data_IF_571255223690
#
_entry.id   IF_571255223690
#
_cell.length_a   1.000
_cell.length_b   1.000
_cell.length_c   1.000
_cell.angle_alpha   90.00
_cell.angle_beta   90.00
_cell.angle_gamma   90.00
#
_symmetry.space_group_name_H-M   'P 1'
#
loop_
_entity.id
_entity.type
_entity.pdbx_description
1 polymer ?
#
# COMPACT_ATOMS: atom_id res chain seq x y z
N UNK A 1 23.62 -26.71 5.07
CA UNK A 1 24.01 -27.12 6.19
C UNK A 1 24.36 -28.80 5.93
N UNK A 2 22.49 -29.23 6.11
CA UNK A 2 22.42 -30.86 5.88
C UNK A 2 23.13 -31.38 4.74
N UNK A 3 23.43 -30.42 3.31
CA UNK A 3 24.18 -31.08 1.61
C UNK A 3 26.02 -30.91 2.56
N UNK A 4 26.13 -30.16 3.30
CA UNK A 4 27.61 -29.53 3.36
C UNK A 4 27.88 -31.05 4.82
N UNK A 5 26.94 -31.45 5.60
CA UNK A 5 27.63 -32.96 6.27
C UNK A 5 27.45 -34.36 5.64
N UNK A 6 26.33 -34.19 4.55
CA UNK A 6 26.33 -35.46 3.80
C UNK A 6 27.50 -35.69 2.52
N UNK A 7 28.25 -34.53 2.12
CA UNK A 7 29.40 -34.49 1.36
C UNK A 7 30.65 -34.69 2.01
N UNK A 8 30.62 -34.94 3.30
CA UNK A 8 31.84 -34.63 4.29
C UNK A 8 32.91 -36.58 4.14
N UNK A 9 33.59 -36.16 2.95
CA UNK A 9 34.20 -37.60 3.03
C UNK A 9 35.04 -38.27 4.05
N UNK A 10 35.25 -38.62 4.68
CA UNK A 10 36.24 -39.55 5.92
C UNK A 10 36.74 -40.76 5.47
N UNK A 11 38.52 -40.67 5.61
CA UNK A 11 38.84 -41.49 5.18
C UNK A 11 38.37 -43.13 6.30
N UNK A 12 37.82 -43.14 7.20
CA UNK A 12 36.86 -44.56 7.60
C UNK A 12 35.82 -43.68 8.04
N UNK A 13 34.73 -45.51 7.33
CA UNK A 13 33.65 -45.30 7.41
C UNK A 13 32.76 -45.07 8.60
N UNK A 14 33.72 -45.63 9.63
CA UNK A 14 32.64 -45.89 11.24
C UNK A 14 32.92 -44.32 11.31
N UNK A 15 33.54 -43.36 10.59
CA UNK A 15 33.26 -41.69 11.47
C UNK A 15 31.90 -41.37 10.43
N UNK A 16 31.96 -41.45 9.12
CA UNK A 16 30.69 -41.21 8.06
C UNK A 16 29.56 -41.55 8.77
N UNK A 17 29.33 -43.30 9.50
CA UNK A 17 28.15 -43.66 10.44
C UNK A 17 28.18 -42.90 11.55
N UNK A 18 29.15 -42.66 11.97
CA UNK A 18 28.77 -41.73 13.27
C UNK A 18 27.60 -40.40 13.48
N UNK A 19 28.41 -39.27 11.99
CA UNK A 19 27.88 -38.45 11.39
C UNK A 19 26.64 -38.08 11.09
N UNK A 20 25.82 -39.72 10.56
CA UNK A 20 24.74 -40.16 9.88
C UNK A 20 24.07 -40.12 11.23
N UNK A 21 24.28 -41.02 11.86
CA UNK A 21 23.55 -41.48 13.40
C UNK A 21 23.19 -39.95 13.97
N UNK A 22 24.59 -39.21 15.09
CA UNK A 22 24.18 -38.48 15.55
C UNK A 22 24.08 -36.88 14.84
N UNK A 23 23.80 -36.73 13.21
CA UNK A 23 23.34 -35.23 13.11
C UNK A 23 22.24 -35.93 11.92
N UNK A 24 23.00 -36.57 10.83
CA UNK A 24 22.33 -36.41 9.84
C UNK A 24 20.72 -37.02 10.00
N UNK A 25 20.66 -38.30 10.39
CA UNK A 25 19.29 -38.56 10.85
C UNK A 25 18.28 -37.68 11.84
N UNK A 26 19.02 -36.81 12.73
CA UNK A 26 18.05 -35.91 13.59
C UNK A 26 17.54 -34.36 12.54
N UNK A 27 18.76 -33.86 11.79
CA UNK A 27 18.45 -32.94 11.21
C UNK A 27 17.44 -32.93 9.82
N UNK A 28 17.29 -34.25 9.15
CA UNK A 28 16.74 -34.82 8.45
C UNK A 28 15.42 -34.73 8.66
N UNK A 29 15.00 -35.48 9.80
CA UNK A 29 13.88 -35.21 10.81
C UNK A 29 13.03 -34.20 11.25
N UNK A 30 14.24 -33.32 11.28
CA UNK A 30 13.84 -32.01 11.66
C UNK A 30 13.07 -31.15 10.34
N UNK A 31 13.95 -31.37 9.31
CA UNK A 31 13.68 -30.52 8.18
C UNK A 31 12.51 -31.08 7.34
N UNK A 32 12.31 -32.28 7.50
CA UNK A 32 11.02 -32.75 7.11
C UNK A 32 9.75 -32.49 7.44
N UNK A 33 9.58 -32.25 9.23
CA UNK A 33 8.71 -31.75 9.67
C UNK A 33 8.54 -30.75 9.67
N UNK A 34 9.66 -29.75 9.32
CA UNK A 34 9.58 -27.87 9.35
C UNK A 34 9.21 -27.62 7.86
N UNK A 35 9.30 -28.95 6.62
CA UNK A 35 8.49 -28.55 5.30
C UNK A 35 7.47 -28.03 5.28
N UNK A 36 6.34 -28.31 5.67
CA UNK A 36 4.88 -28.31 5.61
C UNK A 36 5.17 -26.73 6.53
N UNK A 37 5.93 -26.21 7.19
CA UNK A 37 5.76 -24.60 7.76
C UNK A 37 6.15 -23.83 6.43
N UNK A 38 7.62 -24.65 6.01
CA UNK A 38 8.22 -23.63 5.17
C UNK A 38 6.84 -23.19 4.22
N UNK A 39 6.16 -24.35 3.81
CA UNK A 39 5.27 -24.13 2.21
C UNK A 39 4.10 -23.43 2.75
N UNK A 40 3.66 -23.54 3.96
CA UNK A 40 2.88 -22.48 4.11
C UNK A 40 3.75 -20.87 4.68
N UNK A 41 4.65 -20.67 4.84
CA UNK A 41 5.10 -19.53 4.59
C UNK A 41 4.90 -19.00 3.70
N UNK A 42 5.65 -19.94 2.69
CA UNK A 42 5.77 -19.28 1.34
C UNK A 42 5.34 -19.65 0.52
N UNK A 43 3.96 -19.54 0.82
CA UNK A 43 2.60 -19.55 0.24
C UNK A 43 1.49 -18.27 0.59
N UNK A 44 1.70 -17.97 2.26
CA UNK A 44 0.98 -17.06 2.94
C UNK A 44 1.60 -15.68 2.66
N UNK A 45 2.94 -15.58 3.13
CA UNK A 45 3.65 -14.13 3.27
C UNK A 45 4.77 -13.65 1.96
N UNK A 46 4.02 -12.23 1.62
CA UNK A 46 5.13 -11.96 0.37
C UNK A 46 6.12 -11.46 0.36
N UNK A 47 7.52 -12.27 0.51
CA UNK A 47 8.92 -12.20 0.29
C UNK A 47 9.55 -11.15 0.03
N UNK A 48 8.81 -10.78 -0.95
CA UNK A 48 9.40 -9.61 -2.34
C UNK A 48 9.27 -8.44 -0.95
N UNK A 49 7.91 -7.91 -0.52
CA UNK A 49 8.21 -6.74 0.91
C UNK A 49 8.59 -7.26 1.96
N UNK A 50 9.18 -8.30 1.94
CA UNK A 50 9.90 -8.65 3.02
C UNK A 50 11.23 -7.38 3.23
N UNK A 51 12.00 -7.66 2.07
CA UNK A 51 13.13 -7.05 1.84
C UNK A 51 12.99 -5.31 1.88
N UNK A 52 11.97 -4.81 2.37
CA UNK A 52 11.34 -3.50 2.66
C UNK A 52 11.11 -3.46 4.05
N UNK A 53 11.48 -4.47 5.14
CA UNK A 53 10.76 -4.42 6.34
C UNK A 53 9.28 -4.61 6.66
N UNK A 54 8.34 -4.99 5.26
CA UNK A 54 6.78 -5.56 5.73
C UNK A 54 6.45 -6.91 5.81
N UNK A 55 5.95 -7.16 6.56
CA UNK A 55 5.53 -8.55 6.85
C UNK A 55 3.73 -8.75 5.97
N UNK A 56 3.94 -9.26 4.74
CA UNK A 56 2.48 -8.79 4.65
C UNK A 56 1.74 -10.09 3.93
N UNK A 57 0.82 -10.54 4.10
CA UNK A 57 0.08 -11.88 3.60
C UNK A 57 0.20 -11.43 2.00
N UNK A 58 0.08 -12.64 1.16
CA UNK A 58 0.08 -12.61 -0.62
C UNK A 58 -1.42 -11.75 -0.85
N UNK A 59 -1.77 -11.31 -1.66
CA UNK A 59 -2.68 -11.05 -2.00
C UNK A 59 -3.85 -12.08 -2.71
N UNK A 60 -3.42 -13.21 -3.14
CA UNK A 60 -3.54 -15.01 -3.09
C UNK A 60 -3.73 -16.18 -2.65
N UNK A 61 -3.70 -15.30 -1.31
CA UNK A 61 -4.12 -16.59 -0.18
C UNK A 61 -5.00 -16.56 0.13
N UNK A 62 -6.41 -15.62 -0.05
CA UNK A 62 -7.88 -15.26 0.56
C UNK A 62 -8.18 -14.47 -1.26
N UNK A 63 -9.20 -14.80 -1.62
CA UNK A 63 -10.76 -14.21 -2.83
C UNK A 63 -10.61 -12.54 -1.41
N UNK A 64 -10.81 -12.78 -0.03
CA UNK A 64 -11.44 -11.11 0.07
C UNK A 64 -10.00 -10.40 -0.14
N UNK A 65 -8.12 -11.23 0.09
CA UNK A 65 -7.58 -10.33 0.31
C UNK A 65 -7.21 -9.92 -1.16
N UNK A 66 -7.60 -10.76 -2.28
CA UNK A 66 -7.29 -10.64 -3.48
C UNK A 66 -7.86 -9.16 -4.41
N UNK A 67 -9.24 -9.27 -4.14
CA UNK A 67 -10.27 -8.08 -3.90
C UNK A 67 -9.36 -6.78 -3.67
N UNK A 68 -8.96 -6.70 -2.67
CA UNK A 68 -8.42 -5.36 -1.34
C UNK A 68 -7.43 -4.73 -2.29
N UNK A 69 -6.29 -5.27 -3.06
CA UNK A 69 -5.38 -4.12 -4.09
C UNK A 69 -5.73 -3.41 -4.88
N UNK A 70 -6.90 -4.14 -5.84
CA UNK A 70 -7.33 -3.57 -6.86
C UNK A 70 -8.42 -2.39 -6.81
N UNK A 71 -8.90 -2.84 -5.85
CA UNK A 71 -10.01 -1.46 -4.95
C UNK A 71 -9.08 -0.38 -4.41
N UNK A 72 -7.21 -0.83 -3.96
CA UNK A 72 -6.61 0.00 -3.47
C UNK A 72 -5.98 0.51 -4.17
N UNK A 73 -5.61 -0.07 -5.62
CA UNK A 73 -5.39 1.00 -6.66
C UNK A 73 -5.85 1.94 -7.02
N UNK A 74 -7.34 1.47 -7.24
CA UNK A 74 -8.56 2.70 -7.91
C UNK A 74 -8.29 3.45 -6.46
N UNK A 75 -8.14 3.25 -5.06
CA UNK A 75 -8.20 4.33 -4.50
C UNK A 75 -7.29 5.12 -4.68
N UNK A 76 -6.29 4.39 -5.33
CA UNK A 76 -4.98 5.41 -5.05
C UNK A 76 -4.84 6.23 -6.36
N UNK A 77 -5.26 5.65 -7.41
CA UNK A 77 -5.16 6.28 -8.84
C UNK A 77 -6.59 7.63 -8.73
N UNK A 78 -7.74 7.17 -8.14
CA UNK A 78 -8.30 8.08 -8.68
C UNK A 78 -8.62 9.06 -7.60
N UNK A 79 -7.63 9.72 -6.76
CA UNK A 79 -7.70 11.01 -6.60
C UNK A 79 -6.76 12.02 -7.59
N UNK A 80 -6.35 11.50 -7.70
CA UNK A 80 -5.11 11.44 -8.77
C UNK A 80 -6.00 12.25 -9.87
N UNK A 81 -6.83 11.37 -10.71
CA UNK A 81 -7.13 11.59 -11.56
C UNK A 81 -8.25 12.41 -11.36
N UNK A 82 -9.27 12.65 -10.79
CA UNK A 82 -10.02 13.61 -9.82
C UNK A 82 -9.46 14.78 -9.91
N UNK A 83 -8.13 15.22 -9.65
CA UNK A 83 -7.05 15.92 -9.46
C UNK A 83 -6.82 16.90 -10.32
N UNK A 84 -6.38 16.27 -11.50
CA UNK A 84 -6.57 15.94 -12.79
C UNK A 84 -7.58 16.97 -13.82
N UNK A 85 -8.64 16.14 -13.23
CA UNK A 85 -10.08 16.98 -13.69
C UNK A 85 -10.60 18.15 -13.09
N UNK A 86 -10.30 18.83 -12.03
CA UNK A 86 -10.08 19.77 -10.93
C UNK A 86 -9.36 20.95 -11.56
N UNK A 87 -7.94 20.74 -12.38
CA UNK A 87 -7.08 21.60 -12.64
C UNK A 87 -7.26 22.25 -13.88
N UNK A 88 -7.70 21.03 -14.86
CA UNK A 88 -8.53 21.52 -15.76
C UNK A 88 -10.06 22.03 -15.99
N UNK A 89 -11.00 22.01 -15.20
CA UNK A 89 -11.62 22.61 -14.99
C UNK A 89 -12.24 24.11 -14.61
N UNK A 90 -11.09 24.00 -13.42
CA UNK A 90 -10.72 25.43 -13.01
C UNK A 90 -9.66 26.12 -14.10
N UNK A 91 -9.04 25.69 -14.84
CA UNK A 91 -8.06 26.20 -16.15
C UNK A 91 -6.93 26.37 -15.20
N UNK A 92 -6.57 25.76 -14.17
CA UNK A 92 -5.09 25.92 -13.60
C UNK A 92 -4.20 24.82 -14.05
N UNK A 93 -2.92 25.90 -14.33
CA UNK A 93 -1.81 24.58 -14.16
C UNK A 93 -1.05 23.99 -13.21
N UNK A 94 -1.67 22.67 -13.44
CA UNK A 94 -1.81 21.51 -12.80
C UNK A 94 0.04 21.52 -11.75
N UNK A 95 0.89 22.12 -12.49
CA UNK A 95 2.26 22.02 -12.17
C UNK A 95 2.25 23.32 -11.02
N UNK A 96 1.20 24.21 -10.46
CA UNK A 96 1.40 25.17 -9.68
C UNK A 96 -0.09 25.07 -8.77
N UNK A 97 -0.85 24.60 -8.94
CA UNK A 97 -2.07 24.50 -8.00
C UNK A 97 -3.40 23.63 -8.95
N UNK A 98 -4.34 23.13 -8.27
CA UNK A 98 -4.64 22.99 -6.91
C UNK A 98 -3.14 21.87 -6.31
N UNK A 99 -3.61 21.14 -4.84
CA UNK A 99 -2.33 20.55 -4.70
C UNK A 99 -3.42 19.25 -4.23
N UNK A 100 -3.53 18.16 -4.06
CA UNK A 100 -4.00 16.85 -3.43
C UNK A 100 -3.15 16.85 -2.28
N UNK A 101 -3.60 16.90 -1.07
CA UNK A 101 -3.45 16.70 -0.17
C UNK A 101 -3.98 15.73 0.82
N UNK A 102 -3.19 15.00 1.99
CA UNK A 102 -3.61 14.02 2.49
C UNK A 102 -4.08 14.15 4.51
N UNK A 103 -5.14 15.44 4.54
CA UNK A 103 -5.22 16.41 5.49
C UNK A 103 -5.51 15.40 7.14
N UNK A 104 -5.36 15.39 7.99
CA UNK A 104 -5.63 14.64 9.29
C UNK A 104 -7.14 14.74 9.54
N UNK A 105 -7.44 15.68 9.27
CA UNK A 105 -8.65 15.96 9.77
C UNK A 105 -9.82 15.91 8.77
N UNK A 106 -9.75 16.20 7.28
CA UNK A 106 -10.59 15.75 6.04
C UNK A 106 -10.16 14.25 4.92
N UNK A 107 -9.13 13.65 5.48
CA UNK A 107 -8.50 13.03 4.68
C UNK A 107 -8.03 13.78 3.47
N UNK A 108 -7.93 12.95 1.81
CA UNK A 108 -7.63 13.63 0.84
C UNK A 108 -8.51 14.64 0.30
N UNK A 109 -8.07 15.96 0.33
CA UNK A 109 -8.66 16.88 -0.28
C UNK A 109 -7.76 17.94 -1.07
N UNK A 110 -8.50 18.76 -1.87
CA UNK A 110 -7.59 19.66 -2.29
C UNK A 110 -7.22 21.03 -1.75
N UNK A 111 -6.39 21.35 -1.81
CA UNK A 111 -5.78 22.42 -1.45
C UNK A 111 -5.25 24.27 -2.39
N UNK A 112 -5.56 25.07 -2.47
CA UNK A 112 -5.74 26.37 -3.20
C UNK A 112 -5.25 27.28 -2.04
N UNK A 113 -3.96 28.32 -2.70
CA UNK A 113 -3.59 29.08 -2.07
C UNK A 113 -4.30 30.44 -2.24
N UNK A 114 -4.43 31.67 -1.59
CA UNK A 114 -5.10 32.50 -0.90
C UNK A 114 -5.73 33.53 -2.51
N UNK A 115 -4.38 33.42 -3.05
CA UNK A 115 -4.56 34.40 -4.27
C UNK A 115 -5.43 33.78 -5.34
N UNK A 116 -5.46 33.01 -5.34
CA UNK A 116 -6.45 31.33 -6.29
C UNK A 116 -7.91 31.44 -5.55
N UNK A 117 -7.76 31.69 -3.93
CA UNK A 117 -9.16 31.66 -3.37
C UNK A 117 -9.85 32.70 -3.49
N UNK A 118 -9.74 33.84 -3.74
CA UNK A 118 -10.17 34.84 -4.40
C UNK A 118 -11.15 34.63 -5.72
N UNK A 119 -10.10 33.97 -6.97
CA UNK A 119 -10.55 33.50 -7.77
C UNK A 119 -11.67 31.54 -7.68
N UNK A 120 -11.03 31.51 -7.06
CA UNK A 120 -12.44 30.53 -6.10
C UNK A 120 -13.32 31.03 -5.86
N UNK A 121 -13.56 31.41 -4.91
CA UNK A 121 -15.05 32.69 -4.35
C UNK A 121 -15.82 33.26 -5.59
N UNK A 122 -14.77 33.85 -6.71
CA UNK A 122 -15.34 34.09 -7.66
C UNK A 122 -16.15 33.28 -8.42
N UNK A 123 -15.41 31.97 -8.60
CA UNK A 123 -15.87 30.64 -9.59
C UNK A 123 -17.43 29.71 -8.76
N UNK A 124 -17.27 30.44 -7.65
CA UNK A 124 -18.40 30.17 -6.89
C UNK A 124 -19.97 31.17 -6.76
N UNK A 125 -19.63 32.07 -7.36
CA UNK A 125 -20.67 32.83 -8.00
C UNK A 125 -21.55 32.76 -9.47
N UNK A 126 -20.39 32.01 -9.82
CA UNK A 126 -21.22 31.58 -11.44
C UNK A 126 -20.98 30.06 -11.51
N UNK A 127 -22.25 29.27 -11.58
CA UNK A 127 -22.45 27.87 -12.11
C UNK A 127 -22.41 26.80 -11.28
N UNK A 128 -20.77 27.01 -10.62
CA UNK A 128 -20.24 25.96 -10.02
C UNK A 128 -20.56 25.75 -8.65
N UNK A 129 -21.53 26.17 -8.24
CA UNK A 129 -21.52 25.56 -6.78
C UNK A 129 -22.08 24.76 -6.12
N UNK A 130 -22.42 23.84 -6.79
CA UNK A 130 -22.75 22.18 -6.60
C UNK A 130 -21.55 21.30 -6.85
N UNK A 131 -20.47 21.56 -7.54
CA UNK A 131 -19.12 20.50 -7.57
C UNK A 131 -18.65 20.36 -6.38
N UNK A 132 -18.14 21.78 -6.25
CA UNK A 132 -16.74 21.92 -5.20
C UNK A 132 -17.75 22.29 -3.68
N UNK A 133 -17.15 21.57 -2.71
CA UNK A 133 -17.42 21.63 -1.18
C UNK A 133 -16.47 22.23 -0.91
N UNK A 134 -16.53 23.44 0.42
CA UNK A 134 -15.97 24.33 0.56
C UNK A 134 -15.67 23.35 2.25
N UNK A 135 -14.12 22.85 2.29
CA UNK A 135 -13.73 22.00 4.02
C UNK A 135 -13.29 23.36 5.12
N UNK A 136 -12.59 24.23 4.56
CA UNK A 136 -12.20 25.41 5.68
C UNK A 136 -10.56 26.01 5.07
N UNK A 137 -10.39 27.15 6.00
CA UNK A 137 -9.32 27.66 5.10
C UNK A 137 -8.44 27.59 6.64
N UNK A 138 -6.95 27.69 6.31
CA UNK A 138 -5.97 27.74 7.36
C UNK A 138 -5.06 28.42 6.66
N UNK A 139 -4.02 29.27 7.36
CA UNK A 139 -3.05 30.40 6.81
C UNK A 139 -3.42 31.12 5.20
N UNK A 140 -4.38 31.20 5.07
CA UNK A 140 -4.50 31.79 3.81
C UNK A 140 -4.74 30.64 2.58
N UNK A 141 -4.67 29.35 3.09
CA UNK A 141 -4.97 28.60 1.81
C UNK A 141 -6.53 27.94 2.01
N UNK A 142 -7.30 27.59 1.30
CA UNK A 142 -8.63 27.22 1.18
C UNK A 142 -8.45 26.10 0.79
N UNK A 143 -9.15 24.40 1.85
CA UNK A 143 -9.39 23.16 1.30
C UNK A 143 -10.67 23.19 1.38
N UNK A 144 -10.94 22.51 -0.36
CA UNK A 144 -12.10 21.67 -0.60
C UNK A 144 -12.39 20.55 -1.44
N UNK A 145 -12.74 20.11 -1.40
CA UNK A 145 -13.62 18.87 -2.45
C UNK A 145 -14.16 18.44 -3.25
N UNK A 146 -14.60 17.30 -3.78
CA UNK A 146 -15.75 17.10 -4.65
C UNK A 146 -16.73 16.02 -4.29
N UNK A 147 -17.69 15.79 -4.92
CA UNK A 147 -18.19 14.62 -3.97
C UNK A 147 -17.85 13.28 -4.57
N UNK A 148 -16.75 13.16 -5.53
CA UNK A 148 -16.16 11.81 -5.98
C UNK A 148 -14.91 11.84 -5.17
N UNK A 149 -13.76 12.93 -5.28
CA UNK A 149 -12.82 13.20 -3.90
C UNK A 149 -13.19 12.65 -2.14
N UNK A 150 -14.47 13.33 -2.17
CA UNK A 150 -15.15 12.91 -0.33
C UNK A 150 -15.29 11.12 -1.01
N UNK A 151 -15.74 10.17 -1.38
CA UNK A 151 -16.06 9.24 -1.28
C UNK A 151 -15.25 8.23 -1.82
N UNK A 152 -13.95 9.11 -2.50
CA UNK A 152 -12.40 8.63 -2.74
C UNK A 152 -11.72 8.64 -1.35
N UNK A 153 -11.75 9.85 -0.52
CA UNK A 153 -11.32 9.87 0.80
C UNK A 153 -11.90 8.82 2.05
N UNK A 154 -13.12 8.46 1.71
CA UNK A 154 -13.99 7.77 2.61
C UNK A 154 -13.65 6.20 2.30
N UNK A 155 -13.27 5.67 1.42
CA UNK A 155 -12.99 4.19 0.76
C UNK A 155 -11.84 4.41 1.67
N UNK A 156 -10.53 4.77 1.03
CA UNK A 156 -9.39 4.89 1.31
C UNK A 156 -9.07 4.66 3.25
N UNK A 157 -9.90 5.57 3.19
CA UNK A 157 -9.76 5.77 5.01
C UNK A 157 -10.36 4.11 5.33
N UNK A 158 -11.41 3.57 5.07
CA UNK A 158 -11.74 2.12 5.06
C UNK A 158 -10.91 1.27 4.81
N UNK A 159 -9.95 1.14 4.16
CA UNK A 159 -9.60 0.61 3.72
C UNK A 159 -7.76 0.75 3.95
N UNK A 160 -7.37 1.55 4.43
CA UNK A 160 -5.89 1.68 5.25
C UNK A 160 -6.08 1.42 6.76
N UNK A 161 -7.59 1.38 7.40
CA UNK A 161 -7.43 1.44 8.97
C UNK A 161 -8.07 -0.04 8.82
N UNK A 162 -8.21 -1.05 7.49
CA UNK A 162 -8.31 -2.75 7.82
C UNK A 162 -6.85 -3.22 7.74
#
# INVERSE_FOLDING_TARGET
>A
MIQTLENVQTENEEYSALIDELYLVALKSFNENLEKYSEMVEQTIDLEQLDSHKYVIKPEYDDQLGALPEKLEATHDGPDSEHEAVGRDLDLELDKKPHLENNPTYGYCSRVTKNFANSFAGLQRHRRKQKYIELGMVKGSVFFTTKTLRSLAEDHRDYSDK
#
